data_IF_710004212254
#
_entry.id   IF_710004212254
#
_cell.length_a   1.000
_cell.length_b   1.000
_cell.length_c   1.000
_cell.angle_alpha   90.00
_cell.angle_beta   90.00
_cell.angle_gamma   90.00
#
_symmetry.space_group_name_H-M   'P 1'
#
loop_
_entity.id
_entity.type
_entity.pdbx_description
1 polymer ?
#
# COMPACT_ATOMS: atom_id res chain seq x y z
N UNK A 1 17.95 5.97 -35.83
CA UNK A 1 18.25 4.86 -34.87
C UNK A 1 17.00 5.20 -33.93
N UNK A 2 16.40 3.78 -33.85
CA UNK A 2 15.22 3.30 -32.86
C UNK A 2 16.56 3.12 -31.95
N UNK A 3 15.80 3.92 -30.35
CA UNK A 3 16.85 4.13 -29.39
C UNK A 3 16.94 2.75 -28.76
N UNK A 4 18.22 2.11 -28.39
CA UNK A 4 18.50 0.73 -27.72
C UNK A 4 17.47 0.50 -26.01
N UNK A 5 17.16 2.01 -25.90
CA UNK A 5 16.39 1.57 -24.26
C UNK A 5 15.45 1.21 -24.95
N UNK A 6 14.87 1.73 -26.24
CA UNK A 6 13.07 1.44 -26.35
C UNK A 6 12.96 0.08 -26.55
N UNK A 7 13.81 -0.74 -27.12
CA UNK A 7 14.05 -2.22 -27.58
C UNK A 7 13.74 -2.68 -26.27
N UNK A 8 14.66 -2.18 -25.35
CA UNK A 8 14.48 -2.82 -23.47
C UNK A 8 13.34 -2.65 -22.85
N UNK A 9 13.09 -1.53 -22.77
CA UNK A 9 11.59 -1.55 -22.14
C UNK A 9 10.42 -2.09 -23.00
N UNK A 10 10.34 -2.00 -24.33
CA UNK A 10 9.31 -2.83 -24.78
C UNK A 10 9.57 -4.30 -24.61
N UNK A 11 10.56 -4.89 -24.89
CA UNK A 11 10.43 -6.28 -24.22
C UNK A 11 9.77 -6.50 -22.69
N UNK A 12 10.33 -5.78 -22.18
CA UNK A 12 9.68 -6.05 -20.60
C UNK A 12 8.45 -5.64 -20.32
N UNK A 13 7.57 -4.80 -21.37
CA UNK A 13 6.41 -4.34 -20.99
C UNK A 13 5.26 -5.26 -21.92
N UNK A 14 6.36 -6.26 -22.79
CA UNK A 14 5.69 -7.45 -23.52
C UNK A 14 5.45 -8.94 -22.79
N UNK A 15 6.64 -8.76 -21.76
CA UNK A 15 7.22 -9.76 -20.72
C UNK A 15 5.63 -9.62 -20.32
N UNK A 16 5.43 -8.69 -19.15
CA UNK A 16 4.57 -8.42 -18.12
C UNK A 16 3.44 -8.37 -18.32
N UNK A 17 2.94 -8.00 -20.04
CA UNK A 17 1.75 -8.59 -20.28
C UNK A 17 1.15 -9.71 -20.57
N UNK A 18 2.42 -10.37 -20.56
CA UNK A 18 2.58 -12.20 -21.31
C UNK A 18 1.78 -12.57 -19.90
N UNK A 19 2.51 -12.10 -18.82
CA UNK A 19 2.09 -12.66 -17.03
C UNK A 19 0.80 -12.68 -16.82
N UNK A 20 0.59 -11.00 -16.65
CA UNK A 20 -0.21 -10.59 -16.49
C UNK A 20 -1.61 -11.61 -17.45
N UNK A 21 -1.81 -11.88 -18.83
CA UNK A 21 -2.84 -11.89 -19.55
C UNK A 21 -2.76 -13.85 -19.32
N UNK A 22 -1.88 -14.77 -19.05
CA UNK A 22 -1.82 -16.37 -18.29
C UNK A 22 -2.24 -15.85 -17.31
N UNK A 23 -2.03 -14.66 -15.93
CA UNK A 23 -2.97 -15.44 -15.26
C UNK A 23 -4.57 -14.93 -14.84
N UNK A 24 -4.46 -13.92 -15.68
CA UNK A 24 -5.79 -13.53 -15.42
C UNK A 24 -6.43 -13.60 -17.20
N UNK A 25 -6.65 -14.61 -16.98
CA UNK A 25 -7.63 -14.72 -18.69
C UNK A 25 -9.01 -13.15 -18.95
N UNK A 26 -8.48 -12.99 -20.24
CA UNK A 26 -9.55 -12.07 -20.51
C UNK A 26 -9.83 -10.64 -20.18
N UNK A 27 -8.75 -10.26 -19.48
CA UNK A 27 -8.30 -8.99 -19.00
C UNK A 27 -7.56 -8.01 -19.70
N UNK A 28 -8.51 -7.25 -19.81
CA UNK A 28 -7.86 -5.83 -20.92
C UNK A 28 -6.96 -5.01 -20.02
N UNK A 29 -5.58 -4.76 -20.49
CA UNK A 29 -4.47 -4.13 -20.41
C UNK A 29 -4.57 -2.83 -21.19
N UNK A 30 -4.75 -1.61 -20.59
CA UNK A 30 -4.45 -0.37 -21.04
C UNK A 30 -2.76 0.13 -20.82
N UNK A 31 -2.23 0.49 -22.17
CA UNK A 31 -0.68 0.86 -21.95
C UNK A 31 -0.84 2.24 -22.40
N UNK A 32 -0.19 2.78 -21.54
CA UNK A 32 0.04 4.52 -22.09
C UNK A 32 1.69 4.57 -21.83
N UNK A 33 1.85 5.64 -22.86
CA UNK A 33 3.85 5.88 -22.63
C UNK A 33 3.47 7.51 -22.26
N UNK A 34 4.47 7.83 -20.86
CA UNK A 34 4.73 8.80 -20.24
C UNK A 34 6.20 9.25 -21.09
N UNK A 35 6.67 9.47 -21.75
CA UNK A 35 7.60 9.32 -22.61
C UNK A 35 7.88 8.75 -23.07
N UNK A 36 9.89 8.51 -23.41
CA UNK A 36 10.08 7.67 -24.57
C UNK A 36 10.67 6.19 -23.54
N UNK A 37 11.20 6.80 -22.36
CA UNK A 37 11.59 5.28 -21.09
C UNK A 37 11.02 5.41 -20.17
N UNK A 38 9.12 5.65 -20.48
CA UNK A 38 8.06 5.57 -19.23
C UNK A 38 6.92 4.53 -20.23
N UNK A 39 6.77 3.28 -19.90
CA UNK A 39 4.99 3.22 -19.98
C UNK A 39 4.80 2.73 -18.68
N UNK A 40 3.34 2.96 -18.78
CA UNK A 40 2.34 2.45 -17.84
C UNK A 40 1.60 1.32 -18.26
N UNK A 41 1.34 0.43 -17.33
CA UNK A 41 0.38 -0.65 -17.60
C UNK A 41 -0.92 -0.47 -16.39
N UNK A 42 -1.86 -0.51 -16.45
CA UNK A 42 -3.27 -0.72 -15.88
C UNK A 42 -4.22 -1.63 -16.37
N UNK A 43 -4.59 -2.40 -15.18
CA UNK A 43 -5.62 -3.66 -15.69
C UNK A 43 -6.37 -3.48 -14.41
N UNK A 44 -7.74 -4.14 -14.63
CA UNK A 44 -8.87 -4.54 -13.35
C UNK A 44 -8.83 -5.67 -12.79
N UNK A 45 -8.65 -6.24 -11.42
CA UNK A 45 -8.95 -7.72 -10.72
C UNK A 45 -10.25 -7.37 -9.97
N UNK A 46 -11.42 -8.06 -9.86
CA UNK A 46 -12.04 -7.87 -9.37
C UNK A 46 -12.50 -6.71 -8.09
N UNK A 47 -12.57 -5.61 -9.32
CA UNK A 47 -13.01 -4.18 -9.09
C UNK A 47 -12.28 -3.40 -8.98
N UNK A 48 -10.72 -3.83 -8.13
CA UNK A 48 -9.69 -3.32 -8.05
C UNK A 48 -9.00 -3.04 -9.23
N UNK A 49 -7.77 -1.97 -9.10
CA UNK A 49 -7.02 -1.51 -10.25
C UNK A 49 -5.76 -1.74 -9.89
N UNK A 50 -4.96 -2.68 -10.75
CA UNK A 50 -3.81 -3.01 -10.98
C UNK A 50 -2.90 -1.87 -11.70
N UNK A 51 -2.13 -1.38 -11.33
CA UNK A 51 -0.83 -0.88 -12.34
C UNK A 51 0.52 -1.24 -12.06
N UNK A 52 1.41 -1.12 -13.40
CA UNK A 52 2.55 -1.43 -13.63
C UNK A 52 3.43 -0.14 -13.99
N UNK A 53 3.91 0.66 -13.79
CA UNK A 53 4.94 2.06 -13.94
C UNK A 53 6.19 1.16 -14.73
N UNK A 54 6.64 1.12 -15.55
CA UNK A 54 7.93 0.99 -16.26
C UNK A 54 8.97 1.75 -17.00
N UNK A 55 9.80 2.17 -15.62
CA UNK A 55 10.98 2.84 -16.69
C UNK A 55 12.30 1.88 -15.93
N UNK A 56 12.91 2.89 -15.48
CA UNK A 56 14.24 2.41 -14.71
C UNK A 56 13.92 1.35 -13.47
N UNK A 57 12.89 1.43 -12.67
CA UNK A 57 12.09 0.24 -12.33
C UNK A 57 10.97 -0.10 -12.63
N UNK A 58 10.75 -1.31 -12.05
CA UNK A 58 9.46 -1.70 -12.14
C UNK A 58 8.70 -1.63 -10.79
N UNK A 59 7.18 -0.60 -10.96
CA UNK A 59 6.72 -0.38 -9.68
C UNK A 59 5.71 -0.58 -9.74
N UNK A 60 4.81 -1.84 -9.07
CA UNK A 60 3.79 -2.47 -8.80
C UNK A 60 3.10 -1.42 -8.00
N UNK A 61 1.70 -1.37 -7.78
CA UNK A 61 0.53 -0.56 -7.55
C UNK A 61 -0.30 -1.51 -7.33
N UNK A 62 -1.59 -1.02 -6.17
CA UNK A 62 -3.03 -1.91 -5.96
C UNK A 62 -3.74 -0.97 -5.43
N UNK A 63 -4.48 -0.57 -6.12
CA UNK A 63 -5.65 0.38 -5.47
C UNK A 63 -7.03 0.06 -4.47
N UNK A 64 -7.40 0.24 -4.02
CA UNK A 64 -8.43 -0.57 -2.94
C UNK A 64 -8.02 -1.67 -2.17
N UNK A 65 -7.01 -1.59 -2.10
CA UNK A 65 -5.94 -2.53 -1.45
C UNK A 65 -6.45 -1.97 0.50
N UNK A 66 -6.68 -2.46 1.42
CA UNK A 66 -6.57 -2.28 2.65
C UNK A 66 -4.95 -0.91 3.44
N UNK A 67 -4.30 -1.37 2.48
CA UNK A 67 -2.91 -0.44 3.10
C UNK A 67 -2.55 0.46 1.49
N UNK A 68 -1.29 1.27 1.47
CA UNK A 68 -0.43 1.64 0.28
C UNK A 68 -0.05 0.43 -0.18
N UNK A 69 -0.26 -0.44 -1.07
CA UNK A 69 0.74 -1.38 -1.88
C UNK A 69 1.58 -0.96 -3.01
N UNK A 70 2.90 -0.53 -2.72
CA UNK A 70 4.03 -0.19 -3.29
C UNK A 70 5.66 -1.01 -3.39
N UNK A 71 5.51 -1.69 -4.61
CA UNK A 71 6.34 -2.70 -4.50
C UNK A 71 7.59 -2.55 -6.28
N UNK A 72 8.24 -2.18 -5.64
CA UNK A 72 9.10 -1.86 -7.03
C UNK A 72 10.42 -2.89 -6.71
N UNK A 73 11.24 -2.71 -8.41
CA UNK A 73 12.50 -3.65 -8.42
C UNK A 73 12.82 -2.82 -9.69
N UNK A 74 14.17 -2.86 -9.29
CA UNK A 74 15.07 -2.25 -10.77
C UNK A 74 15.12 -3.15 -11.80
N UNK A 75 14.88 -2.41 -13.36
CA UNK A 75 14.71 -2.56 -14.05
C UNK A 75 16.09 -3.25 -14.70
N UNK A 76 16.26 -4.62 -14.55
CA UNK A 76 17.29 -5.35 -14.37
C UNK A 76 17.17 -6.78 -15.69
N UNK A 77 17.20 -7.66 -15.64
CA UNK A 77 17.29 -9.05 -16.99
C UNK A 77 15.78 -9.48 -16.78
N UNK A 78 14.92 -10.27 -17.94
CA UNK A 78 13.53 -10.47 -17.87
C UNK A 78 13.15 -11.21 -17.21
N UNK A 79 14.30 -12.48 -16.84
CA UNK A 79 13.93 -13.21 -15.77
C UNK A 79 13.88 -13.22 -14.33
N UNK A 80 14.33 -12.11 -13.72
CA UNK A 80 14.13 -11.29 -12.41
C UNK A 80 12.89 -10.20 -12.19
N UNK A 81 12.72 -9.54 -13.37
CA UNK A 81 11.33 -8.73 -13.70
C UNK A 81 9.97 -10.11 -13.79
N UNK A 82 10.45 -10.67 -14.43
CA UNK A 82 8.96 -11.99 -14.50
C UNK A 82 8.87 -12.94 -13.17
N UNK A 83 10.01 -13.06 -12.07
CA UNK A 83 9.61 -13.51 -10.96
C UNK A 83 9.00 -12.26 -10.07
N UNK A 84 9.16 -11.49 -10.08
CA UNK A 84 8.51 -10.03 -9.48
C UNK A 84 7.54 -9.86 -9.79
N UNK A 85 7.00 -9.59 -11.22
CA UNK A 85 5.83 -9.25 -11.86
C UNK A 85 4.78 -10.81 -11.36
N UNK A 86 5.19 -11.77 -11.66
CA UNK A 86 4.35 -13.03 -11.47
C UNK A 86 3.85 -13.59 -9.98
N UNK A 87 4.69 -12.88 -9.10
CA UNK A 87 4.47 -12.88 -6.99
C UNK A 87 4.23 -11.52 -6.79
N UNK A 88 4.14 -10.62 -7.48
CA UNK A 88 2.95 -9.01 -6.95
C UNK A 88 2.09 -9.92 -7.88
N UNK A 89 1.26 -10.11 -8.53
CA UNK A 89 0.37 -11.20 -9.02
C UNK A 89 -0.32 -12.06 -8.33
N UNK A 90 0.37 -13.00 -7.73
CA UNK A 90 -0.09 -13.80 -6.90
C UNK A 90 -0.65 -13.49 -5.31
N UNK A 91 0.19 -12.76 -4.94
CA UNK A 91 -0.33 -11.39 -3.73
C UNK A 91 -1.82 -10.73 -3.98
N UNK A 92 -2.07 -10.66 -5.32
CA UNK A 92 -3.00 -9.87 -5.16
C UNK A 92 -4.65 -10.43 -4.06
N UNK A 93 -4.66 -11.17 -4.26
CA UNK A 93 -6.05 -11.73 -3.65
C UNK A 93 -5.91 -11.96 -1.99
N UNK A 94 -4.62 -11.83 -1.27
CA UNK A 94 -3.86 -11.89 0.03
C UNK A 94 -3.92 -10.38 0.32
N UNK A 95 -3.53 -9.40 -0.42
CA UNK A 95 -3.62 -8.50 -0.38
C UNK A 95 -5.14 -7.57 0.02
N UNK A 96 -5.49 -7.66 -0.93
CA UNK A 96 -6.54 -7.49 -1.09
C UNK A 96 -8.08 -7.71 0.36
N UNK A 97 -7.28 -9.19 0.70
CA UNK A 97 -8.21 -8.99 1.89
C UNK A 97 -7.46 -9.23 3.24
N UNK A 98 -6.79 -8.19 3.36
CA UNK A 98 -6.20 -8.17 4.66
C UNK A 98 -7.41 -7.05 5.38
N UNK A 99 -7.90 -7.48 6.46
CA UNK A 99 -8.29 -6.23 7.32
C UNK A 99 -7.78 -5.60 7.89
N UNK A 100 -7.79 -4.11 7.81
CA UNK A 100 -7.51 -2.79 8.28
C UNK A 100 -7.25 -2.65 9.65
N UNK A 101 -9.14 -3.66 10.20
CA UNK A 101 -8.81 -2.86 11.63
C UNK A 101 -8.82 -4.41 12.68
N UNK A 102 -8.50 -5.15 12.29
CA UNK A 102 -8.73 -6.40 13.23
C UNK A 102 -7.22 -6.11 13.65
N UNK A 103 -6.23 -5.68 13.38
CA UNK A 103 -4.69 -5.92 13.76
C UNK A 103 -4.50 -4.71 14.34
N UNK A 104 -5.60 -3.26 14.25
CA UNK A 104 -4.62 -1.97 15.06
C UNK A 104 -5.84 -2.13 16.38
N UNK A 105 -6.70 -2.76 16.05
CA UNK A 105 -7.29 -2.38 17.40
C UNK A 105 -6.68 -3.63 18.67
N UNK A 106 -6.00 -4.81 18.45
CA UNK A 106 -5.58 -5.53 19.14
C UNK A 106 -4.19 -4.61 19.41
N UNK A 107 -3.25 -4.10 18.86
CA UNK A 107 -2.19 -3.48 19.19
C UNK A 107 -2.67 -2.20 20.09
N UNK A 108 -3.90 -1.48 19.72
CA UNK A 108 -4.08 -0.26 20.42
C UNK A 108 -4.69 -1.01 21.90
N UNK A 109 -5.18 -1.96 22.01
CA UNK A 109 -5.47 -2.53 23.22
C UNK A 109 -3.94 -2.88 24.17
N UNK A 110 -3.54 -3.80 23.71
CA UNK A 110 -1.96 -4.01 23.89
C UNK A 110 -1.19 -2.59 24.97
N UNK A 111 -1.31 -1.49 23.99
CA UNK A 111 -0.36 -0.71 24.67
C UNK A 111 -1.21 0.69 24.83
N UNK A 112 -2.18 0.95 25.08
CA UNK A 112 -2.71 2.19 25.10
C UNK A 112 -4.41 1.52 26.19
N UNK A 113 -4.47 0.69 26.19
CA UNK A 113 -5.66 0.13 27.01
C UNK A 113 -7.00 -0.22 25.75
N UNK A 114 -7.99 -0.56 27.00
CA UNK A 114 -9.62 -0.64 26.05
C UNK A 114 -9.81 0.55 25.71
N UNK A 115 -10.42 0.39 24.14
CA UNK A 115 -11.32 1.80 23.86
C UNK A 115 -12.27 1.85 23.95
N UNK A 116 -12.89 3.02 24.41
CA UNK A 116 -14.40 4.05 24.98
C UNK A 116 -15.27 3.79 23.66
N UNK A 117 -14.64 4.10 22.84
CA UNK A 117 -15.82 4.11 21.20
C UNK A 117 -14.97 3.91 20.03
N UNK A 118 -15.43 3.33 19.03
CA UNK A 118 -15.09 3.32 17.86
C UNK A 118 -15.88 4.04 16.57
N UNK A 119 -15.72 5.03 16.08
CA UNK A 119 -16.21 5.47 14.86
C UNK A 119 -15.84 5.47 13.48
N UNK A 120 -16.85 4.45 12.76
CA UNK A 120 -16.07 4.65 11.22
C UNK A 120 -16.72 5.63 10.27
N UNK A 121 -16.21 6.06 9.07
CA UNK A 121 -16.65 6.69 8.31
C UNK A 121 -15.96 6.11 6.57
N UNK A 122 -16.72 6.87 5.78
CA UNK A 122 -15.98 6.46 4.52
C UNK A 122 -14.89 6.35 4.17
N UNK A 123 -13.53 6.96 4.75
CA UNK A 123 -12.59 6.87 4.75
C UNK A 123 -11.24 7.22 5.92
N UNK A 124 -11.96 7.13 6.96
CA UNK A 124 -11.19 6.50 8.44
C UNK A 124 -12.06 6.15 9.27
N UNK A 125 -11.21 5.48 10.20
CA UNK A 125 -11.79 4.89 11.44
C UNK A 125 -10.88 5.57 12.92
N UNK A 126 -11.88 6.05 13.25
CA UNK A 126 -11.49 6.98 14.97
C UNK A 126 -12.00 5.86 15.95
N UNK A 127 -10.73 5.98 16.84
CA UNK A 127 -10.53 4.77 18.17
C UNK A 127 -10.74 5.77 19.19
N UNK A 128 -11.30 6.04 19.73
CA UNK A 128 -11.36 6.76 20.87
C UNK A 128 -10.92 6.30 22.73
N UNK A 129 -10.06 6.97 22.95
CA UNK A 129 -9.46 6.32 24.18
C UNK A 129 -9.68 7.77 25.31
N UNK A 130 -9.31 7.26 26.11
CA UNK A 130 -9.90 8.47 27.95
C UNK A 130 -9.15 10.44 27.46
N UNK A 131 -8.22 10.46 26.68
CA UNK A 131 -7.64 11.24 26.95
C UNK A 131 -7.12 11.75 25.09
N UNK A 132 -6.64 10.42 24.77
CA UNK A 132 -6.45 10.66 23.38
C UNK A 132 -7.31 10.05 22.30
N UNK A 133 -7.44 10.29 20.90
CA UNK A 133 -7.85 9.58 19.92
C UNK A 133 -6.97 8.91 19.09
N UNK A 134 -6.95 7.63 18.25
CA UNK A 134 -6.39 7.42 16.91
C UNK A 134 -7.47 7.75 15.40
N UNK A 135 -6.65 8.12 14.31
CA UNK A 135 -7.04 8.11 13.23
C UNK A 135 -6.25 7.48 12.26
N UNK A 136 -7.08 6.08 11.75
CA UNK A 136 -6.73 5.19 11.03
C UNK A 136 -7.44 5.56 9.35
N UNK A 137 -6.20 5.83 8.27
CA UNK A 137 -6.70 5.96 7.09
C UNK A 137 -6.04 5.45 5.98
N UNK A 138 -6.30 4.56 4.78
CA UNK A 138 -5.72 4.15 4.09
C UNK A 138 -3.95 3.90 4.08
N UNK A 139 -3.32 5.14 4.09
CA UNK A 139 -1.77 5.71 3.92
C UNK A 139 -1.89 6.04 5.67
N UNK A 140 -2.18 6.10 6.88
CA UNK A 140 -1.87 6.99 7.65
C UNK A 140 -2.87 6.17 8.93
N UNK A 141 -1.90 5.96 10.22
CA UNK A 141 -2.32 5.68 11.32
C UNK A 141 -1.61 7.57 12.22
N UNK A 142 -2.25 7.84 13.23
CA UNK A 142 -2.43 8.99 13.73
C UNK A 142 -2.62 9.04 14.95
N UNK A 143 -2.08 9.21 16.42
CA UNK A 143 -2.05 9.70 17.44
C UNK A 143 -2.60 10.92 18.11
N UNK A 144 -3.70 11.29 18.14
CA UNK A 144 -4.09 12.99 18.55
C UNK A 144 -4.44 13.18 19.79
N UNK A 145 -4.48 14.39 20.67
CA UNK A 145 -5.22 14.75 21.74
C UNK A 145 -6.69 14.94 21.42
N UNK A 146 -7.66 14.67 22.27
CA UNK A 146 -8.80 14.77 22.36
C UNK A 146 -9.09 15.49 22.54
N UNK A 147 -8.64 16.43 22.95
CA UNK A 147 -9.32 17.65 23.63
C UNK A 147 -9.12 19.22 22.51
N UNK A 148 -8.13 18.76 22.10
CA UNK A 148 -7.37 20.00 20.85
C UNK A 148 -7.09 19.61 19.65
N UNK A 149 -7.64 18.35 19.62
CA UNK A 149 -7.66 17.40 18.20
C UNK A 149 -6.26 17.56 17.44
N UNK A 150 -4.94 18.25 18.26
CA UNK A 150 -3.79 18.14 18.11
C UNK A 150 -3.11 16.94 17.59
N UNK A 151 -2.64 16.70 16.52
CA UNK A 151 -1.94 15.10 16.26
C UNK A 151 -0.61 15.53 17.44
N UNK A 152 -0.54 14.21 17.55
CA UNK A 152 0.89 14.13 18.67
C UNK A 152 2.04 13.34 18.05
N UNK A 153 1.53 12.20 17.20
CA UNK A 153 2.56 11.53 16.27
C UNK A 153 1.41 11.47 15.34
N UNK A 154 2.12 10.49 14.10
CA UNK A 154 1.78 9.93 12.82
C UNK A 154 2.46 9.45 11.80
N UNK A 155 2.35 8.09 11.35
CA UNK A 155 3.01 7.35 10.50
C UNK A 155 2.72 6.84 9.62
N UNK A 156 3.11 6.69 8.55
CA UNK A 156 1.97 6.60 7.27
C UNK A 156 2.35 5.30 7.19
N UNK A 157 1.05 4.73 6.46
CA UNK A 157 0.81 3.18 6.60
C UNK A 157 1.09 2.58 5.44
N UNK A 158 2.23 1.55 4.96
CA UNK A 158 2.76 1.19 3.61
C UNK A 158 2.07 -0.54 4.23
N UNK A 159 2.49 -1.69 3.03
CA UNK A 159 2.48 -2.95 3.55
C UNK A 159 3.08 -3.39 4.36
N UNK A 160 4.73 -3.30 4.54
CA UNK A 160 5.19 -3.72 5.58
C UNK A 160 4.87 -2.91 7.03
N UNK A 161 4.38 -1.85 7.16
CA UNK A 161 3.99 -1.24 8.61
C UNK A 161 4.15 -2.46 9.78
N UNK A 162 5.41 -1.58 10.38
CA UNK A 162 5.35 -2.40 11.91
C UNK A 162 4.49 -1.51 12.86
N UNK A 163 3.60 -2.59 13.56
CA UNK A 163 2.39 -2.04 14.19
C UNK A 163 2.57 -2.49 15.49
N UNK A 164 3.61 -2.74 15.69
CA UNK A 164 4.10 -2.93 17.51
C UNK A 164 5.19 -1.41 17.56
N UNK A 165 6.19 -1.69 16.61
CA UNK A 165 6.95 -0.15 16.84
C UNK A 165 6.01 1.20 17.30
N UNK A 166 5.06 0.97 15.81
CA UNK A 166 4.06 2.29 15.81
C UNK A 166 3.36 2.70 17.17
N UNK A 167 2.69 1.17 17.49
CA UNK A 167 2.14 1.13 19.00
C UNK A 167 2.94 2.01 20.21
N UNK A 168 4.18 1.15 20.21
CA UNK A 168 4.99 1.27 21.71
C UNK A 168 5.25 2.67 21.34
N UNK A 169 5.51 3.77 20.11
CA UNK A 169 6.16 5.14 20.03
C UNK A 169 4.52 6.15 20.22
N UNK A 170 3.53 5.15 19.97
CA UNK A 170 2.06 5.94 20.94
C UNK A 170 2.10 5.99 21.75
N UNK A 171 2.29 5.04 22.71
CA UNK A 171 2.24 4.74 23.97
C UNK A 171 3.24 5.95 24.89
N UNK A 172 4.80 6.25 23.98
CA UNK A 172 5.47 7.01 24.69
C UNK A 172 5.68 8.51 24.68
N UNK A 173 4.93 8.53 23.55
CA UNK A 173 3.77 9.59 23.43
C UNK A 173 2.67 9.79 23.91
N UNK A 174 1.83 9.32 24.43
CA UNK A 174 1.04 9.40 25.04
C UNK A 174 1.13 9.53 26.49
N UNK A 175 2.42 9.16 27.52
CA UNK A 175 2.70 8.81 28.37
C UNK A 175 3.50 10.84 28.61
N UNK A 176 4.39 10.98 27.25
CA UNK A 176 4.81 12.39 27.75
C UNK A 176 3.91 13.64 27.31
N UNK A 177 2.89 13.69 26.89
CA UNK A 177 1.61 14.15 26.79
C UNK A 177 0.81 14.80 28.09
N UNK A 178 0.90 14.01 29.06
CA UNK A 178 0.52 13.96 30.67
C UNK A 178 1.61 14.91 31.22
N UNK A 179 2.50 14.83 31.30
CA UNK A 179 3.86 15.73 31.80
C UNK A 179 3.57 17.15 31.55
#
# INVERSE_FOLDING_TARGET
MIDKDEDVLLQHVNLISGIIRKKFSGVKIGITSNGPTRKKMVFQVDGSKVEFNVGENVVFSLENAPYEILRHRPLSNLTSIGEFVDKCLDDIQVLLSKEKVPEIKSYARKYLGQEKRVVKSKRAIFIYYDKTFIVVTPNLIMLALKSTSRTIQSFELGENADFNKIFRIFKMAQDRARE
#
